data_IF_048173028626
#
_entry.id   IF_048173028626
#
_cell.length_a   1.000
_cell.length_b   1.000
_cell.length_c   1.000
_cell.angle_alpha   90.00
_cell.angle_beta   90.00
_cell.angle_gamma   90.00
#
_symmetry.space_group_name_H-M   'P 1'
#
loop_
_entity.id
_entity.type
_entity.pdbx_description
1 polymer ?
#
# COMPACT_ATOMS: atom_id res chain seq x y z
N UNK A 1 7.30 -6.12 -7.30
CA UNK A 1 6.00 -6.36 -7.19
C UNK A 1 6.18 -7.76 -7.93
N UNK A 2 5.73 -8.87 -7.36
CA UNK A 2 5.32 -10.26 -7.81
C UNK A 2 4.21 -11.32 -7.54
N UNK A 3 4.49 -11.82 -8.39
CA UNK A 3 2.83 -13.05 -8.31
C UNK A 3 2.12 -13.78 -7.78
N UNK A 4 2.11 -13.65 -6.31
CA UNK A 4 2.92 -14.78 -5.52
C UNK A 4 1.42 -15.96 -5.45
N UNK A 5 1.36 -17.12 -5.54
CA UNK A 5 0.54 -18.48 -5.87
C UNK A 5 -0.81 -18.33 -4.80
N UNK A 6 -1.23 -18.15 -5.02
CA UNK A 6 -2.75 -17.73 -3.89
C UNK A 6 -3.62 -19.20 -4.24
N UNK A 7 -3.74 -19.91 -3.22
CA UNK A 7 -4.60 -20.83 -2.82
C UNK A 7 -5.98 -20.88 -2.75
N UNK A 8 -6.88 -21.68 -2.98
CA UNK A 8 -8.34 -21.41 -3.20
C UNK A 8 -9.25 -20.69 -1.92
N UNK A 9 -9.88 -19.56 -2.21
CA UNK A 9 -9.86 -19.07 -0.94
C UNK A 9 -11.27 -19.68 0.30
N UNK A 10 -11.58 -20.94 -0.21
CA UNK A 10 -12.13 -21.52 1.21
C UNK A 10 -10.95 -22.60 1.86
N UNK A 11 -9.62 -22.82 1.26
CA UNK A 11 -8.28 -23.54 1.66
C UNK A 11 -8.39 -22.99 3.39
N UNK A 12 -7.94 -23.52 4.28
CA UNK A 12 -7.12 -22.68 5.63
C UNK A 12 -5.38 -22.32 4.69
N UNK A 13 -5.03 -22.89 4.04
CA UNK A 13 -3.89 -22.32 3.46
C UNK A 13 -4.00 -20.71 2.45
N UNK A 14 -5.51 -20.96 1.79
CA UNK A 14 -6.05 -19.45 0.88
C UNK A 14 -6.38 -18.77 1.97
N UNK A 15 -6.70 -19.08 2.93
CA UNK A 15 -7.86 -17.48 3.86
C UNK A 15 -6.56 -17.27 4.45
N UNK A 16 -5.15 -17.37 5.04
CA UNK A 16 -4.31 -17.36 5.80
C UNK A 16 -3.07 -16.74 4.99
N UNK A 17 -3.29 -17.10 3.51
CA UNK A 17 -2.33 -16.05 2.35
C UNK A 17 -3.35 -15.02 2.44
N UNK A 18 -4.18 -14.50 2.43
CA UNK A 18 -4.96 -13.60 2.45
C UNK A 18 -4.88 -12.73 3.68
N UNK A 19 -4.80 -13.25 4.92
CA UNK A 19 -4.44 -12.59 5.75
C UNK A 19 -6.08 -12.13 6.44
N UNK A 20 -7.30 -13.07 6.17
CA UNK A 20 -8.41 -13.24 6.53
C UNK A 20 -8.80 -13.81 8.15
N UNK A 21 -9.69 -13.01 8.59
CA UNK A 21 -9.65 -13.10 10.17
C UNK A 21 -10.35 -14.63 10.02
N UNK A 22 -11.27 -15.28 9.18
CA UNK A 22 -11.17 -16.67 9.11
C UNK A 22 -10.51 -17.96 9.37
N UNK A 23 -8.89 -17.31 8.61
CA UNK A 23 -8.07 -17.83 8.41
C UNK A 23 -7.77 -18.51 10.05
N UNK A 24 -7.34 -17.16 10.94
CA UNK A 24 -7.15 -17.67 11.99
C UNK A 24 -8.51 -18.46 12.80
N UNK A 25 -9.57 -18.16 12.69
CA UNK A 25 -10.62 -18.99 13.22
C UNK A 25 -10.77 -20.21 13.07
N UNK A 26 -10.27 -20.79 11.50
CA UNK A 26 -9.87 -21.71 10.80
C UNK A 26 -8.60 -22.68 11.51
N UNK A 27 -7.42 -21.60 11.41
CA UNK A 27 -5.89 -22.35 11.83
C UNK A 27 -6.34 -22.73 13.51
N UNK A 28 -7.00 -22.24 14.39
CA UNK A 28 -7.21 -22.57 15.93
C UNK A 28 -8.34 -23.53 16.27
N UNK A 29 -9.12 -24.24 15.15
CA UNK A 29 -9.92 -25.52 15.22
C UNK A 29 -9.20 -26.36 14.19
N UNK A 30 -8.55 -26.11 13.24
CA UNK A 30 -8.03 -27.32 12.94
C UNK A 30 -6.67 -28.11 13.41
N UNK A 31 -6.39 -29.29 13.15
CA UNK A 31 -5.50 -30.06 13.99
C UNK A 31 -3.95 -29.18 14.08
N UNK A 32 -3.49 -29.03 15.16
CA UNK A 32 -2.16 -27.99 15.47
C UNK A 32 -0.78 -28.03 14.22
N UNK A 33 -0.84 -29.07 13.82
CA UNK A 33 0.31 -29.22 12.73
C UNK A 33 -0.02 -28.83 11.54
N UNK A 34 -1.57 -29.21 11.02
CA UNK A 34 -2.03 -28.42 10.02
C UNK A 34 -1.92 -27.23 9.78
N UNK A 35 -2.42 -26.45 10.80
CA UNK A 35 -2.23 -25.07 10.90
C UNK A 35 -0.92 -24.61 10.84
N UNK A 36 0.25 -24.89 11.63
CA UNK A 36 1.25 -24.86 11.53
C UNK A 36 2.22 -24.90 10.15
N UNK A 37 1.77 -25.90 9.63
CA UNK A 37 2.72 -26.17 8.21
C UNK A 37 2.02 -25.06 7.39
N UNK A 38 0.53 -24.53 7.21
CA UNK A 38 0.01 -24.10 6.38
C UNK A 38 0.45 -22.31 6.97
N UNK A 39 0.90 -21.74 8.53
CA UNK A 39 1.58 -20.64 8.83
C UNK A 39 2.47 -20.48 8.13
N UNK A 40 3.71 -21.83 8.45
CA UNK A 40 5.15 -21.60 7.69
C UNK A 40 5.37 -21.61 6.43
N UNK A 41 4.06 -22.16 5.79
CA UNK A 41 3.99 -21.97 4.03
C UNK A 41 4.09 -20.44 3.91
N UNK A 42 3.13 -19.36 4.64
CA UNK A 42 2.71 -18.13 4.25
C UNK A 42 4.15 -17.29 4.93
N UNK A 43 4.70 -17.65 6.02
CA UNK A 43 5.76 -17.07 6.19
C UNK A 43 7.32 -17.13 5.68
N UNK A 44 7.54 -17.96 4.97
CA UNK A 44 8.37 -18.48 4.48
C UNK A 44 8.24 -18.50 3.06
N UNK A 45 6.88 -18.07 1.81
CA UNK A 45 6.61 -17.35 1.07
C UNK A 45 5.59 -16.50 0.90
N UNK A 46 6.40 -15.43 0.49
CA UNK A 46 5.44 -14.44 0.97
C UNK A 46 4.53 -14.23 0.04
N UNK A 47 2.88 -13.80 0.52
CA UNK A 47 1.90 -14.24 -0.27
C UNK A 47 0.98 -12.95 -0.50
N UNK A 48 2.12 -11.50 -0.20
CA UNK A 48 1.45 -10.45 -0.43
C UNK A 48 1.87 -9.92 -1.87
N UNK A 49 0.63 -9.28 -2.25
CA UNK A 49 1.30 -8.82 -3.87
C UNK A 49 2.39 -7.47 -3.92
N UNK A 50 1.63 -6.76 -2.49
CA UNK A 50 2.19 -5.72 -2.84
C UNK A 50 2.69 -5.38 -1.10
N UNK A 51 4.13 -5.88 -1.06
CA UNK A 51 4.69 -6.37 1.07
C UNK A 51 4.66 -4.61 1.33
N UNK A 52 4.79 -3.68 0.89
CA UNK A 52 5.06 -2.53 0.94
C UNK A 52 4.09 -1.38 1.95
N UNK A 53 2.66 -1.71 1.56
CA UNK A 53 1.31 -1.90 1.71
C UNK A 53 0.27 -2.88 2.74
N UNK A 54 0.95 -3.91 2.44
CA UNK A 54 0.10 -4.74 3.18
C UNK A 54 0.55 -5.69 4.54
N UNK A 55 -0.39 -5.32 5.32
CA UNK A 55 0.51 -5.73 6.86
C UNK A 55 -0.46 -7.35 7.71
N UNK A 56 1.05 -8.27 7.40
CA UNK A 56 0.40 -9.38 7.36
C UNK A 56 1.75 -10.36 8.91
N UNK A 57 2.70 -9.64 8.56
CA UNK A 57 3.44 -9.94 9.83
C UNK A 57 2.96 -9.97 11.24
N UNK A 58 2.39 -8.83 11.82
CA UNK A 58 1.53 -9.20 12.82
C UNK A 58 0.39 -10.10 13.20
N UNK A 59 -0.41 -10.61 12.06
CA UNK A 59 -1.22 -11.37 12.12
C UNK A 59 -1.08 -12.75 12.10
N UNK A 60 0.65 -13.15 11.58
CA UNK A 60 1.11 -14.43 11.81
C UNK A 60 1.72 -14.40 12.61
N UNK A 61 2.34 -13.73 13.61
CA UNK A 61 2.98 -13.44 15.00
C UNK A 61 2.10 -13.92 16.04
N UNK A 62 1.05 -13.36 15.83
CA UNK A 62 -0.52 -13.90 16.82
C UNK A 62 -0.46 -15.13 16.50
N UNK A 63 -0.48 -15.56 15.37
CA UNK A 63 -0.90 -17.11 15.18
C UNK A 63 0.07 -18.15 15.66
N UNK A 64 1.41 -17.52 15.63
CA UNK A 64 2.51 -18.73 16.19
C UNK A 64 2.38 -18.72 17.31
N UNK A 65 1.85 -17.09 18.26
CA UNK A 65 1.19 -17.34 19.78
C UNK A 65 0.30 -18.37 20.38
N UNK A 66 -0.89 -18.40 19.91
CA UNK A 66 -2.29 -18.54 19.50
C UNK A 66 -1.94 -20.33 19.51
N UNK A 67 -1.14 -20.74 18.27
CA UNK A 67 -0.84 -22.09 18.22
C UNK A 67 0.54 -22.63 18.78
N UNK A 68 1.01 -21.97 20.06
CA UNK A 68 2.52 -22.32 20.85
C UNK A 68 3.71 -22.67 19.80
N UNK A 69 3.52 -22.28 18.19
CA UNK A 69 4.78 -22.44 17.22
C UNK A 69 5.72 -22.15 17.41
N UNK A 70 6.89 -23.10 17.26
CA UNK A 70 8.20 -22.85 17.35
C UNK A 70 8.70 -21.93 16.24
N UNK A 71 9.89 -21.48 16.27
CA UNK A 71 10.83 -20.67 15.18
C UNK A 71 11.65 -21.86 14.27
N UNK A 72 11.55 -22.84 14.61
CA UNK A 72 12.79 -23.39 13.72
C UNK A 72 12.21 -23.87 12.14
N UNK A 73 11.51 -23.64 11.45
CA UNK A 73 11.10 -23.61 10.44
C UNK A 73 11.80 -22.40 9.80
N UNK A 74 11.58 -21.20 10.81
CA UNK A 74 12.27 -19.69 10.36
C UNK A 74 13.65 -19.86 10.08
N UNK A 75 13.90 -20.42 11.25
CA UNK A 75 16.00 -20.44 11.36
C UNK A 75 16.09 -21.30 10.28
N UNK A 76 15.43 -22.00 10.13
CA UNK A 76 16.02 -22.89 8.87
C UNK A 76 16.03 -22.24 7.81
N UNK A 77 14.81 -21.78 7.26
CA UNK A 77 14.79 -20.57 6.03
C UNK A 77 15.91 -19.95 5.63
N UNK A 78 15.98 -18.70 7.50
CA UNK A 78 16.95 -17.98 7.30
C UNK A 78 18.01 -17.82 7.38
N UNK A 79 18.72 -19.47 7.80
CA UNK A 79 19.91 -20.51 7.43
C UNK A 79 20.55 -20.82 6.34
N UNK A 80 19.50 -21.09 5.22
CA UNK A 80 19.88 -21.93 4.22
C UNK A 80 20.65 -20.62 2.86
N UNK A 81 21.33 -21.64 2.46
CA UNK A 81 22.50 -21.34 1.53
C UNK A 81 21.77 -20.23 0.53
N UNK A 82 20.61 -20.57 0.22
CA UNK A 82 19.83 -19.27 -0.86
C UNK A 82 19.31 -18.07 -0.36
N UNK A 83 19.78 -18.07 0.81
CA UNK A 83 19.73 -16.45 1.88
C UNK A 83 20.90 -15.29 0.57
N UNK A 84 21.97 -15.86 0.53
CA UNK A 84 23.01 -15.07 0.12
C UNK A 84 22.98 -15.52 -1.72
N UNK A 85 22.20 -15.92 -1.92
CA UNK A 85 21.96 -16.60 -3.63
C UNK A 85 21.31 -15.30 -3.97
N UNK A 86 19.82 -15.23 -3.59
CA UNK A 86 18.63 -14.33 -3.77
C UNK A 86 18.19 -13.56 -2.77
N UNK A 87 19.13 -12.24 -2.75
CA UNK A 87 18.48 -11.10 -1.78
C UNK A 87 17.44 -10.63 -2.04
N UNK A 88 16.91 -10.75 -2.52
CA UNK A 88 15.26 -9.90 -2.70
C UNK A 88 15.12 -10.26 -1.19
N UNK A 89 13.99 -8.78 -1.37
CA UNK A 89 13.55 -8.43 0.36
C UNK A 89 12.10 -9.26 0.66
N UNK A 90 11.39 -9.78 -0.59
CA UNK A 90 10.35 -10.85 -0.81
C UNK A 90 10.93 -12.07 0.37
N UNK A 91 11.79 -12.80 -0.47
CA UNK A 91 12.42 -14.16 0.26
C UNK A 91 12.51 -13.80 1.70
N UNK A 92 13.29 -13.36 2.93
CA UNK A 92 13.07 -13.06 3.90
C UNK A 92 12.29 -11.94 5.05
N UNK A 93 12.04 -10.92 4.20
CA UNK A 93 11.15 -9.69 4.80
C UNK A 93 10.21 -9.87 5.41
N UNK A 94 9.06 -11.06 5.18
CA UNK A 94 7.77 -11.21 6.09
C UNK A 94 8.39 -11.94 6.98
N UNK A 95 9.20 -12.85 7.29
CA UNK A 95 9.89 -13.74 8.31
C UNK A 95 10.20 -12.93 8.86
N UNK A 96 11.39 -12.05 9.19
CA UNK A 96 12.05 -11.31 9.56
C UNK A 96 11.19 -10.35 10.39
N UNK A 97 9.54 -9.58 9.88
CA UNK A 97 8.56 -8.71 10.46
C UNK A 97 8.26 -9.70 11.55
N UNK A 98 8.14 -11.21 11.49
CA UNK A 98 7.28 -12.15 12.36
C UNK A 98 7.82 -12.13 13.15
N UNK A 99 9.32 -12.35 13.17
CA UNK A 99 10.66 -12.44 14.33
C UNK A 99 10.21 -10.97 15.22
N UNK A 100 10.29 -10.00 14.85
CA UNK A 100 10.33 -8.76 15.12
C UNK A 100 9.06 -8.80 16.52
N UNK A 101 7.94 -8.94 15.36
CA UNK A 101 6.71 -8.69 16.19
C UNK A 101 6.28 -9.99 17.47
N UNK A 102 7.26 -11.34 17.38
CA UNK A 102 7.11 -11.97 18.38
C UNK A 102 8.02 -11.64 19.18
N UNK A 103 9.41 -10.98 18.82
CA UNK A 103 10.48 -10.84 20.24
C UNK A 103 9.42 -9.00 20.64
N UNK A 104 8.51 -8.59 20.27
CA UNK A 104 8.09 -7.48 21.04
C UNK A 104 6.91 -8.33 22.49
N UNK A 105 6.41 -9.50 21.99
CA UNK A 105 5.67 -10.45 22.68
C UNK A 105 6.36 -11.15 23.76
N UNK A 106 7.70 -10.86 23.93
CA UNK A 106 9.03 -11.16 24.74
C UNK A 106 9.28 -12.76 24.34
N UNK A 107 9.16 -13.10 23.27
CA UNK A 107 10.10 -14.27 22.81
C UNK A 107 11.75 -13.81 22.32
N UNK A 108 12.41 -14.43 23.69
CA UNK A 108 13.82 -14.21 23.62
C UNK A 108 14.34 -15.46 22.67
N UNK A 109 13.77 -16.00 22.10
CA UNK A 109 14.13 -16.93 20.74
C UNK A 109 14.27 -16.49 19.73
N UNK A 110 13.24 -15.62 19.21
CA UNK A 110 13.52 -14.84 18.23
C UNK A 110 13.97 -13.80 18.02
N UNK A 111 13.99 -12.69 19.51
CA UNK A 111 14.90 -12.00 19.27
C UNK A 111 16.72 -12.30 19.29
N UNK A 112 16.83 -13.16 19.36
CA UNK A 112 18.05 -13.82 19.49
C UNK A 112 18.41 -14.38 17.70
N UNK A 113 17.26 -14.87 17.49
CA UNK A 113 17.41 -14.99 15.96
C UNK A 113 17.45 -14.02 15.12
N UNK A 114 17.06 -12.87 15.26
CA UNK A 114 16.94 -11.73 14.40
C UNK A 114 18.37 -10.96 14.23
N UNK A 115 18.85 -11.10 15.95
CA UNK A 115 20.64 -10.48 16.35
C UNK A 115 21.72 -11.60 15.48
N UNK A 116 21.23 -12.63 15.47
CA UNK A 116 22.07 -13.23 14.45
C UNK A 116 22.01 -12.97 12.74
N UNK A 117 20.75 -12.93 12.74
CA UNK A 117 20.68 -12.67 11.10
C UNK A 117 20.99 -11.37 10.70
N UNK A 118 20.82 -10.34 11.57
CA UNK A 118 21.35 -9.03 11.09
C UNK A 118 22.90 -9.08 11.57
N UNK A 119 23.53 -10.27 11.86
CA UNK A 119 24.83 -9.60 12.43
C UNK A 119 25.27 -10.19 10.58
N UNK A 120 24.76 -11.63 10.05
CA UNK A 120 25.10 -12.46 9.13
C UNK A 120 24.37 -12.85 7.61
N UNK A 121 22.99 -12.70 7.61
CA UNK A 121 22.61 -12.64 6.46
C UNK A 121 22.64 -11.26 5.60
N UNK A 122 22.25 -12.12 4.53
CA UNK A 122 22.28 -10.35 3.45
C UNK A 122 21.06 -9.44 3.32
N UNK A 123 19.78 -10.13 4.14
CA UNK A 123 18.64 -9.19 4.36
C UNK A 123 18.59 -8.43 5.38
N UNK A 124 20.20 -7.94 5.94
CA UNK A 124 20.74 -7.42 7.71
C UNK A 124 19.53 -6.33 7.80
N UNK A 125 19.78 -5.19 7.17
CA UNK A 125 19.58 -3.90 6.85
C UNK A 125 17.84 -4.24 7.44
N UNK A 126 17.09 -4.77 7.07
CA UNK A 126 15.41 -5.09 7.38
C UNK A 126 15.57 -5.99 8.95
N UNK A 127 16.49 -6.48 8.87
CA UNK A 127 16.30 -7.12 10.00
C UNK A 127 17.20 -6.51 11.38
N UNK A 128 17.99 -5.42 11.06
CA UNK A 128 18.39 -4.28 12.28
C UNK A 128 17.38 -3.10 12.40
N UNK A 129 15.87 -3.09 11.31
CA UNK A 129 15.29 -2.04 11.24
C UNK A 129 14.18 -2.49 12.76
N UNK A 130 14.03 -4.28 12.31
CA UNK A 130 13.05 -4.75 13.55
C UNK A 130 13.73 -4.57 14.52
N UNK A 131 14.67 -4.63 14.57
CA UNK A 131 15.39 -4.81 16.07
C UNK A 131 15.20 -3.04 16.90
N UNK A 132 15.93 -2.66 15.62
CA UNK A 132 15.68 -1.16 16.24
C UNK A 132 14.64 -0.37 16.83
N UNK A 133 13.59 -0.87 16.64
CA UNK A 133 12.07 -0.74 17.12
C UNK A 133 11.75 -1.93 18.62
N UNK A 134 12.62 -2.77 18.86
CA UNK A 134 12.50 -3.88 19.79
C UNK A 134 13.71 -3.65 20.43
N UNK A 135 14.27 -4.00 20.21
CA UNK A 135 15.75 -4.44 20.96
C UNK A 135 16.15 -3.22 21.80
N UNK A 136 16.94 -3.53 22.73
CA UNK A 136 17.55 -2.48 23.73
C UNK A 136 18.81 -2.19 23.17
N UNK A 137 19.48 -0.70 23.76
CA UNK A 137 20.44 0.07 23.56
C UNK A 137 21.69 -1.33 23.45
N UNK A 138 21.74 -1.86 24.58
CA UNK A 138 22.66 -3.12 24.79
C UNK A 138 23.33 -3.79 23.37
N UNK A 139 21.83 -4.69 22.99
CA UNK A 139 21.80 -5.74 22.42
C UNK A 139 22.15 -4.76 20.71
N UNK A 140 21.36 -3.86 20.27
CA UNK A 140 22.36 -2.60 19.45
C UNK A 140 23.41 -2.10 19.19
N UNK A 141 24.13 -1.75 20.09
CA UNK A 141 25.73 -1.99 20.24
C UNK A 141 26.72 -3.07 19.76
N UNK A 142 25.99 -4.35 20.39
CA UNK A 142 26.61 -5.80 20.05
C UNK A 142 26.78 -5.87 18.48
N UNK A 143 25.56 -5.24 17.57
CA UNK A 143 25.48 -5.44 16.34
C UNK A 143 26.23 -4.67 15.27
N UNK A 144 26.92 -3.58 16.45
CA UNK A 144 27.96 -2.29 15.49
C UNK A 144 28.92 -2.90 14.41
N UNK A 145 29.93 -3.82 15.02
CA UNK A 145 31.36 -4.55 14.52
C UNK A 145 30.67 -5.33 13.65
N UNK A 146 29.76 -6.19 13.53
CA UNK A 146 29.38 -7.11 12.61
C UNK A 146 28.96 -6.34 11.16
N UNK A 147 27.61 -5.31 11.82
CA UNK A 147 27.24 -4.53 10.47
C UNK A 147 28.14 -3.74 9.62
N UNK A 148 29.38 -3.08 10.60
CA UNK A 148 30.21 -2.36 9.79
C UNK A 148 31.44 -2.90 9.09
N UNK A 149 31.23 -4.36 9.48
CA UNK A 149 32.56 -5.21 8.90
C UNK A 149 31.87 -5.29 7.30
N UNK A 150 30.63 -5.46 7.08
CA UNK A 150 30.20 -5.38 5.65
C UNK A 150 31.14 -4.25 4.56
N UNK A 151 31.27 -3.19 4.97
CA UNK A 151 31.58 -2.04 3.96
C UNK A 151 33.31 -2.25 4.16
N UNK A 152 33.60 -2.14 3.01
CA UNK A 152 35.64 -1.82 2.93
C UNK A 152 35.55 -0.26 3.87
N UNK A 153 36.73 -0.41 4.02
CA UNK A 153 37.40 0.72 5.01
C UNK A 153 38.01 2.06 3.51
N UNK A 154 38.17 2.00 2.42
CA UNK A 154 38.15 2.69 1.33
C UNK A 154 37.29 3.40 0.95
N UNK A 155 37.42 4.31 0.04
CA UNK A 155 36.21 5.39 -0.67
C UNK A 155 34.45 4.32 -1.04
N UNK A 156 35.28 3.38 -1.97
CA UNK A 156 33.98 2.74 -2.18
C UNK A 156 33.03 2.49 -0.93
N UNK A 157 34.12 1.39 0.02
CA UNK A 157 32.91 0.91 1.07
C UNK A 157 32.43 2.42 2.27
N UNK A 158 33.44 3.25 2.31
CA UNK A 158 32.78 4.32 2.72
C UNK A 158 31.44 5.00 1.73
N UNK A 159 30.88 5.09 0.85
CA UNK A 159 30.21 5.41 0.15
C UNK A 159 28.68 4.62 0.18
N UNK A 160 29.22 3.20 0.49
CA UNK A 160 28.31 2.39 0.57
C UNK A 160 27.75 2.59 1.89
N UNK A 161 28.25 3.07 2.68
CA UNK A 161 27.98 3.16 4.01
C UNK A 161 27.78 4.24 4.33
N UNK A 162 27.49 4.89 3.88
CA UNK A 162 26.96 6.52 3.74
C UNK A 162 25.76 6.40 3.16
N UNK A 163 25.48 5.74 2.10
CA UNK A 163 24.32 5.21 1.41
C UNK A 163 23.20 4.35 2.18
N UNK A 164 23.98 3.45 3.02
CA UNK A 164 23.24 2.37 3.73
C UNK A 164 22.60 3.69 5.16
N UNK A 165 23.67 4.55 5.71
CA UNK A 165 23.25 5.18 6.89
C UNK A 165 21.99 6.15 6.85
N UNK A 166 22.00 6.55 5.15
CA UNK A 166 21.20 7.18 4.35
C UNK A 166 19.66 6.87 4.07
N UNK A 167 19.96 5.31 3.94
CA UNK A 167 18.36 5.38 3.38
C UNK A 167 17.62 4.31 4.33
N UNK A 168 18.24 4.40 5.72
CA UNK A 168 17.96 3.14 6.81
C UNK A 168 16.43 3.70 7.35
N UNK A 169 15.64 3.16 7.45
CA UNK A 169 14.27 3.17 7.62
C UNK A 169 14.45 3.93 9.22
N UNK A 170 15.21 2.56 10.13
CA UNK A 170 14.94 3.09 11.44
C UNK A 170 16.67 4.04 11.61
N UNK A 171 16.54 5.17 12.35
CA UNK A 171 17.86 5.95 12.63
C UNK A 171 17.97 5.05 13.94
N UNK A 172 18.04 4.80 14.91
CA UNK A 172 17.90 4.40 16.48
C UNK A 172 19.61 3.80 16.32
N UNK A 173 19.80 2.57 15.34
CA UNK A 173 21.58 2.02 15.94
C UNK A 173 22.01 2.66 15.28
N UNK A 174 21.57 3.40 14.27
CA UNK A 174 22.81 4.39 13.34
C UNK A 174 23.33 5.47 14.47
N UNK A 175 22.28 6.19 15.31
CA UNK A 175 22.53 7.59 16.37
C UNK A 175 23.32 6.53 17.22
N UNK A 176 23.16 5.71 17.98
CA UNK A 176 23.78 4.66 19.04
C UNK A 176 25.06 4.50 18.51
N UNK A 177 25.38 4.12 17.43
CA UNK A 177 26.72 3.74 16.79
C UNK A 177 27.48 5.44 16.39
N UNK A 178 27.26 5.98 16.07
CA UNK A 178 27.76 7.50 16.03
C UNK A 178 27.97 8.15 17.38
N UNK A 179 28.01 7.73 18.42
CA UNK A 179 28.08 8.23 19.81
C UNK A 179 29.05 6.70 20.57
N UNK A 180 29.37 5.83 19.89
CA UNK A 180 30.34 4.70 20.19
C UNK A 180 31.46 5.39 20.21
N UNK A 181 32.59 5.28 21.60
CA UNK A 181 33.46 5.97 21.97
C UNK A 181 34.60 5.20 20.85
N UNK A 182 34.43 3.62 20.25
CA UNK A 182 35.78 3.32 19.48
C UNK A 182 35.51 4.18 18.09
N UNK A 183 36.71 4.67 17.69
CA UNK A 183 37.27 5.08 16.81
C UNK A 183 36.73 4.55 15.33
N UNK A 184 36.69 3.40 15.19
CA UNK A 184 36.72 2.42 14.26
C UNK A 184 35.13 2.25 14.23
N UNK A 185 34.28 2.46 14.93
CA UNK A 185 32.44 2.75 14.98
C UNK A 185 31.72 4.43 15.01
N UNK A 186 32.09 4.94 15.69
CA UNK A 186 32.39 6.27 16.10
C UNK A 186 31.91 7.33 15.12
N UNK A 187 33.37 7.00 14.48
CA UNK A 187 34.03 8.47 13.92
C UNK A 187 33.73 7.89 12.41
N UNK A 188 33.62 6.27 12.38
CA UNK A 188 32.95 6.07 11.12
C UNK A 188 31.56 6.09 10.46
N UNK A 189 30.52 6.17 11.37
CA UNK A 189 29.26 6.49 10.92
C UNK A 189 28.64 8.25 11.48
N UNK A 190 29.71 8.70 11.80
CA UNK A 190 29.56 10.36 11.83
C UNK A 190 30.04 10.93 10.78
N UNK A 191 31.44 10.47 10.01
CA UNK A 191 31.68 10.78 8.58
C UNK A 191 30.47 9.98 7.73
N UNK A 192 30.13 8.96 7.99
CA UNK A 192 29.05 7.88 6.73
C UNK A 192 27.86 9.11 6.76
N UNK A 193 27.31 9.78 7.67
CA UNK A 193 26.23 10.97 7.99
C UNK A 193 26.18 11.99 7.41
N UNK A 194 27.42 12.47 8.16
CA UNK A 194 27.93 13.99 7.18
C UNK A 194 28.02 13.85 5.42
N UNK A 195 28.68 12.79 5.06
CA UNK A 195 28.64 12.97 3.59
C UNK A 195 27.15 12.47 2.80
N UNK A 196 26.11 11.59 3.24
CA UNK A 196 25.23 11.68 3.10
C UNK A 196 24.18 13.10 3.13
N UNK A 197 24.52 13.81 3.66
CA UNK A 197 24.09 15.10 4.05
C UNK A 197 24.20 15.80 2.77
N UNK A 198 25.79 16.00 2.71
CA UNK A 198 26.12 16.76 1.89
C UNK A 198 25.49 16.82 0.06
N UNK A 199 25.59 15.00 0.11
CA UNK A 199 25.05 14.27 -1.60
C UNK A 199 23.75 14.98 -1.41
N UNK A 200 22.61 14.91 -0.78
CA UNK A 200 21.56 15.56 -0.67
C UNK A 200 21.67 17.45 -1.15
N UNK A 201 22.10 17.74 -0.21
CA UNK A 201 22.61 19.30 -0.51
C UNK A 201 22.85 19.93 -1.61
N UNK A 202 24.07 19.26 -2.13
CA UNK A 202 24.76 19.29 -4.12
C UNK A 202 23.72 18.98 -4.49
N UNK A 203 22.60 17.80 -4.76
CA UNK A 203 21.24 17.75 -5.69
C UNK A 203 20.39 18.50 -5.89
N UNK A 204 20.24 19.14 -4.68
CA UNK A 204 18.86 20.36 -4.24
C UNK A 204 19.44 21.82 -5.40
N UNK A 205 21.06 21.98 -5.06
CA UNK A 205 21.62 23.37 -5.58
C UNK A 205 21.77 23.04 -7.11
N UNK A 206 21.72 22.03 -8.10
CA UNK A 206 22.35 22.04 -9.26
C UNK A 206 20.85 20.79 -9.55
N UNK A 207 19.46 21.19 -10.17
CA UNK A 207 18.68 20.78 -10.45
C UNK A 207 18.79 20.18 -11.99
N UNK A 208 19.56 19.16 -12.23
CA UNK A 208 19.70 18.79 -13.82
C UNK A 208 19.10 18.08 -14.42
N UNK A 209 17.70 19.00 -14.93
CA UNK A 209 16.76 18.78 -16.07
C UNK A 209 16.60 20.38 -17.03
N UNK A 210 16.90 19.41 -18.18
CA UNK A 210 16.07 20.53 -18.96
C UNK A 210 14.50 21.04 -18.66
N UNK A 211 14.63 22.61 -18.80
CA UNK A 211 13.10 23.35 -18.70
C UNK A 211 13.09 23.85 -19.93
N UNK A 212 11.39 23.75 -20.05
CA UNK A 212 10.73 24.78 -21.46
C UNK A 212 11.26 25.71 -21.46
N UNK A 213 10.83 27.14 -22.46
CA UNK A 213 11.33 28.47 -22.57
C UNK A 213 9.93 29.30 -21.92
N UNK A 214 9.79 29.93 -21.91
CA UNK A 214 8.28 31.06 -21.34
C UNK A 214 7.49 31.37 -22.14
N UNK A 215 7.14 30.51 -23.36
CA UNK A 215 5.74 30.61 -24.02
C UNK A 215 5.00 28.98 -24.44
N UNK A 216 4.12 29.53 -24.50
CA UNK A 216 2.91 28.28 -24.85
C UNK A 216 3.23 26.73 -25.49
N UNK A 217 4.13 27.48 -26.68
CA UNK A 217 5.15 26.77 -28.02
C UNK A 217 5.60 26.20 -27.26
N UNK A 218 6.87 26.69 -26.93
CA UNK A 218 7.95 26.43 -26.06
C UNK A 218 7.44 25.14 -24.82
N UNK A 219 6.64 25.09 -24.47
CA UNK A 219 5.93 23.80 -23.65
C UNK A 219 5.40 23.24 -24.12
N UNK A 220 5.03 23.53 -25.21
CA UNK A 220 4.38 21.95 -25.94
C UNK A 220 5.22 21.10 -26.60
N UNK A 221 6.64 22.07 -27.17
CA UNK A 221 7.80 21.34 -27.82
C UNK A 221 8.39 20.88 -26.88
N UNK A 222 8.66 21.10 -25.65
CA UNK A 222 9.12 20.98 -24.81
C UNK A 222 8.54 19.18 -23.97
N UNK A 223 7.15 19.15 -23.93
CA UNK A 223 6.49 18.49 -23.69
C UNK A 223 6.27 17.09 -25.06
N UNK A 224 6.09 17.10 -26.35
CA UNK A 224 6.46 16.52 -27.35
C UNK A 224 8.01 15.70 -27.13
N UNK A 225 9.15 16.83 -26.93
CA UNK A 225 10.75 16.30 -26.86
C UNK A 225 10.67 15.16 -25.26
N UNK A 226 10.17 15.63 -24.44
CA UNK A 226 10.18 14.51 -23.44
C UNK A 226 9.63 13.46 -24.14
N UNK A 227 8.56 13.32 -24.70
CA UNK A 227 7.59 12.21 -25.17
C UNK A 227 8.73 10.93 -26.54
N UNK A 228 9.36 11.51 -27.08
CA UNK A 228 10.08 11.49 -28.41
C UNK A 228 11.56 10.80 -27.59
N UNK A 229 11.77 11.52 -26.60
CA UNK A 229 12.78 10.33 -25.76
C UNK A 229 12.55 9.56 -24.72
N UNK A 230 11.33 9.25 -24.57
CA UNK A 230 10.51 8.19 -24.44
C UNK A 230 9.97 8.96 -22.59
N UNK A 231 9.89 10.11 -22.21
CA UNK A 231 9.64 10.39 -20.80
C UNK A 231 8.54 11.45 -20.79
N UNK A 232 7.38 11.22 -19.62
CA UNK A 232 5.98 11.60 -20.20
C UNK A 232 6.18 12.78 -19.21
N UNK A 233 6.00 13.88 -20.39
CA UNK A 233 6.06 15.45 -19.74
C UNK A 233 5.16 15.72 -19.50
N UNK A 234 3.54 15.57 -19.87
CA UNK A 234 2.52 16.91 -20.06
C UNK A 234 1.74 16.87 -18.99
N UNK A 235 2.16 16.00 -17.98
CA UNK A 235 1.74 16.44 -16.75
C UNK A 235 2.52 17.77 -16.03
N UNK A 236 3.37 17.37 -15.99
CA UNK A 236 4.90 18.77 -16.37
C UNK A 236 4.65 20.05 -17.06
N UNK A 237 4.13 19.31 -17.79
CA UNK A 237 3.84 20.74 -18.95
C UNK A 237 2.53 21.24 -19.02
N UNK A 238 1.35 20.41 -18.69
CA UNK A 238 0.40 21.05 -17.67
C UNK A 238 0.80 21.98 -16.66
N UNK A 239 1.35 21.91 -15.66
CA UNK A 239 1.74 23.06 -14.66
C UNK A 239 2.85 23.96 -15.34
N UNK A 240 3.63 23.94 -16.02
CA UNK A 240 3.87 25.02 -16.65
C UNK A 240 3.13 25.83 -17.78
N UNK A 241 2.19 25.45 -18.07
CA UNK A 241 1.39 26.23 -19.15
C UNK A 241 0.53 27.07 -17.92
N UNK A 242 0.02 26.53 -16.85
CA UNK A 242 -0.57 27.35 -15.44
C UNK A 242 0.32 28.16 -15.43
N UNK A 243 1.42 28.81 -15.48
CA UNK A 243 2.51 29.58 -15.18
C UNK A 243 2.91 30.41 -16.76
N UNK A 244 2.41 30.30 -17.59
CA UNK A 244 2.72 31.29 -18.74
C UNK A 244 1.81 31.20 -19.61
N UNK A 245 0.84 30.74 -19.84
CA UNK A 245 -0.68 30.73 -20.47
C UNK A 245 -1.61 32.37 -19.67
N UNK A 246 -1.64 32.98 -20.81
CA UNK A 246 -2.73 33.96 -20.68
C UNK A 246 -3.84 33.66 -21.01
N UNK A 247 -4.77 34.31 -21.10
CA UNK A 247 -6.47 34.44 -21.69
C UNK A 247 -6.53 34.25 -22.81
N UNK A 248 -5.12 35.13 -23.93
CA UNK A 248 -5.15 35.22 -25.15
C UNK A 248 -4.85 33.83 -25.70
N UNK A 249 -4.41 33.00 -25.32
CA UNK A 249 -3.27 31.92 -25.60
C UNK A 249 -4.82 30.87 -25.56
N UNK A 250 -5.48 30.89 -25.11
CA UNK A 250 -6.66 29.72 -25.01
C UNK A 250 -7.05 29.49 -26.42
N UNK A 251 -6.99 29.66 -27.61
CA UNK A 251 -7.52 29.18 -29.10
C UNK A 251 -6.05 28.43 -29.15
N UNK A 252 -4.79 28.86 -29.10
CA UNK A 252 -3.61 27.90 -29.26
C UNK A 252 -3.70 26.46 -29.04
N UNK A 253 -4.25 26.96 -27.28
CA UNK A 253 -4.12 25.59 -26.41
C UNK A 253 -5.68 24.58 -26.66
N UNK A 254 -6.49 25.20 -27.29
CA UNK A 254 -7.56 24.00 -27.47
C UNK A 254 -7.38 23.78 -29.36
N UNK A 255 -6.64 24.39 -29.75
CA UNK A 255 -6.38 23.58 -30.98
C UNK A 255 -4.94 22.72 -30.54
N UNK A 256 -4.42 22.53 -29.92
CA UNK A 256 -2.95 21.59 -29.21
C UNK A 256 -4.31 20.40 -29.12
N UNK A 257 -5.09 20.60 -28.35
CA UNK A 257 -5.91 19.77 -27.70
C UNK A 257 -6.72 18.65 -28.30
N UNK A 258 -7.19 19.53 -29.42
CA UNK A 258 -7.51 19.11 -30.78
C UNK A 258 -7.13 18.09 -31.51
N UNK A 259 -6.03 18.95 -32.16
CA UNK A 259 -5.28 18.42 -33.50
C UNK A 259 -3.18 18.43 -33.10
N UNK A 260 -3.18 18.82 -31.81
CA UNK A 260 -1.26 18.91 -32.12
C UNK A 260 -0.76 17.55 -31.89
N UNK A 261 0.33 17.59 -31.74
CA UNK A 261 1.40 16.59 -31.78
C UNK A 261 1.29 16.09 -29.97
N UNK A 262 1.38 14.75 -29.81
CA UNK A 262 0.79 13.61 -28.89
C UNK A 262 1.05 14.41 -27.64
N UNK A 263 2.42 14.81 -27.42
CA UNK A 263 3.04 15.27 -26.34
C UNK A 263 1.83 16.88 -25.90
N UNK A 264 2.03 17.09 -26.82
CA UNK A 264 1.43 19.19 -26.77
C UNK A 264 -0.56 18.91 -26.37
N UNK A 265 -0.84 17.62 -26.97
CA UNK A 265 -2.06 17.27 -27.01
C UNK A 265 -2.62 16.63 -25.52
N UNK A 266 -1.49 16.00 -25.12
CA UNK A 266 -1.81 15.60 -23.96
C UNK A 266 -1.62 16.38 -22.62
N UNK A 267 -0.50 17.51 -23.22
CA UNK A 267 -0.64 18.67 -21.70
C UNK A 267 -1.85 19.63 -21.95
N UNK A 268 -2.00 19.94 -23.10
CA UNK A 268 -3.24 21.02 -23.59
C UNK A 268 -4.26 20.30 -22.43
N UNK A 269 -4.94 19.13 -23.17
CA UNK A 269 -5.99 18.33 -22.00
C UNK A 269 -5.98 18.48 -20.83
N UNK A 270 -4.66 18.09 -20.29
CA UNK A 270 -4.59 18.26 -19.05
C UNK A 270 -5.04 19.91 -18.20
N UNK A 271 -3.58 20.73 -18.75
CA UNK A 271 -4.38 22.27 -18.55
C UNK A 271 -5.61 22.37 -18.68
N UNK A 272 -6.66 22.05 -19.81
CA UNK A 272 -7.62 22.55 -19.90
C UNK A 272 -9.05 21.56 -18.98
N UNK A 273 -8.77 20.74 -18.12
CA UNK A 273 -8.81 19.76 -17.64
C UNK A 273 -8.85 19.90 -15.82
N UNK A 274 -7.57 21.16 -15.50
CA UNK A 274 -7.63 21.65 -14.71
C UNK A 274 -7.98 22.98 -14.46
N UNK A 275 -8.07 23.74 -15.28
CA UNK A 275 -9.09 24.75 -15.89
C UNK A 275 -10.04 24.89 -15.52
N UNK A 276 -11.03 23.66 -15.83
CA UNK A 276 -12.26 23.30 -15.96
C UNK A 276 -13.01 24.20 -17.03
N UNK A 277 -12.03 24.40 -18.64
CA UNK A 277 -12.65 25.01 -19.41
C UNK A 277 -14.14 24.45 -20.16
N UNK A 278 -14.59 25.13 -20.34
CA UNK A 278 -15.96 24.19 -21.42
C UNK A 278 -15.87 23.41 -22.38
N UNK A 279 -14.99 23.84 -23.03
CA UNK A 279 -14.63 22.48 -23.83
C UNK A 279 -13.65 21.27 -23.77
N UNK A 280 -13.33 21.37 -22.93
CA UNK A 280 -12.52 20.39 -22.45
C UNK A 280 -13.31 18.93 -22.64
N UNK A 281 -14.39 18.74 -21.92
CA UNK A 281 -15.06 17.49 -22.07
C UNK A 281 -15.46 16.87 -23.36
N UNK A 282 -15.46 17.67 -24.34
CA UNK A 282 -15.58 17.36 -25.50
C UNK A 282 -14.75 16.53 -26.35
N UNK A 283 -13.42 17.71 -25.83
CA UNK A 283 -12.05 17.56 -26.24
C UNK A 283 -11.43 15.86 -26.20
N UNK A 284 -12.04 15.70 -24.82
CA UNK A 284 -11.48 14.27 -24.02
C UNK A 284 -11.65 13.39 -24.43
N UNK A 285 -13.70 13.58 -24.85
CA UNK A 285 -14.00 12.35 -25.21
C UNK A 285 -13.78 11.89 -26.76
N UNK A 286 -13.24 13.12 -27.98
CA UNK A 286 -12.59 12.84 -28.89
C UNK A 286 -11.32 12.33 -29.05
N UNK A 287 -10.35 12.42 -28.20
CA UNK A 287 -9.20 11.93 -27.39
C UNK A 287 -8.99 10.77 -27.23
N UNK A 288 -10.20 10.19 -26.21
CA UNK A 288 -10.26 9.11 -25.96
C UNK A 288 -10.51 7.81 -27.07
N UNK A 289 -10.58 8.70 -27.95
CA UNK A 289 -11.43 7.05 -29.32
C UNK A 289 -10.08 7.54 -30.13
N UNK A 290 -9.00 7.95 -29.94
CA UNK A 290 -7.58 8.62 -30.96
C UNK A 290 -7.01 6.93 -30.95
N UNK A 291 -6.31 6.79 -32.11
CA UNK A 291 -5.68 5.93 -32.31
C UNK A 291 -4.32 5.60 -31.61
N UNK A 292 -4.13 6.91 -30.76
CA UNK A 292 -2.45 6.98 -30.34
C UNK A 292 -3.47 6.42 -29.01
N UNK A 293 -2.40 5.72 -28.48
CA UNK A 293 -2.89 5.21 -27.35
C UNK A 293 -2.25 6.31 -25.80
N UNK A 294 -1.11 6.80 -25.91
CA UNK A 294 -0.73 8.10 -25.29
C UNK A 294 -1.78 9.21 -24.67
N UNK A 295 -2.32 9.59 -26.11
CA UNK A 295 -3.28 10.37 -26.20
C UNK A 295 -4.49 9.79 -25.66
N UNK A 296 -4.86 8.52 -25.75
CA UNK A 296 -6.56 8.23 -25.21
C UNK A 296 -5.99 7.91 -23.51
N UNK A 297 -4.89 7.57 -23.38
CA UNK A 297 -4.45 7.27 -21.90
C UNK A 297 -5.03 8.82 -20.70
N UNK A 298 -3.90 9.78 -21.72
CA UNK A 298 -4.06 11.04 -21.09
C UNK A 298 -5.10 11.74 -20.89
N UNK A 299 -5.88 11.64 -21.57
CA UNK A 299 -7.46 12.03 -21.82
C UNK A 299 -8.57 11.30 -20.53
N UNK A 300 -8.27 10.08 -20.69
CA UNK A 300 -8.80 9.20 -19.39
C UNK A 300 -8.17 9.83 -18.17
N UNK A 301 -7.15 9.80 -18.08
CA UNK A 301 -6.12 10.27 -16.71
C UNK A 301 -6.49 11.84 -16.21
N UNK A 302 -6.97 13.18 -17.84
CA UNK A 302 -7.22 14.30 -16.97
C UNK A 302 -8.49 14.69 -16.52
N UNK A 303 -9.61 13.48 -17.55
CA UNK A 303 -10.67 13.59 -16.71
C UNK A 303 -11.08 13.15 -15.44
N UNK A 304 -10.40 11.38 -14.59
CA UNK A 304 -10.38 11.37 -13.62
C UNK A 304 -9.66 12.09 -12.34
N UNK A 305 -9.28 13.19 -13.08
CA UNK A 305 -9.11 14.72 -12.03
C UNK A 305 -9.73 15.72 -12.16
N UNK A 306 -10.74 16.03 -12.97
CA UNK A 306 -11.61 17.09 -13.17
C UNK A 306 -12.58 16.52 -11.90
N UNK A 307 -13.04 17.91 -11.53
CA UNK A 307 -13.92 18.35 -10.18
C UNK A 307 -14.91 19.24 -10.32
N UNK A 308 -15.94 19.02 -10.26
CA UNK A 308 -17.02 19.66 -10.55
C UNK A 308 -18.41 19.40 -11.51
N UNK A 309 -19.53 19.97 -10.76
CA UNK A 309 -20.88 19.12 -11.92
C UNK A 309 -20.95 18.73 -12.85
N UNK A 310 -20.20 19.58 -13.93
CA UNK A 310 -20.19 19.56 -14.87
C UNK A 310 -19.14 18.17 -15.90
N UNK A 311 -18.45 17.86 -15.11
CA UNK A 311 -17.61 16.44 -14.89
C UNK A 311 -18.45 15.15 -14.33
N UNK A 312 -19.19 15.27 -13.76
CA UNK A 312 -20.15 14.16 -12.56
C UNK A 312 -21.49 14.14 -14.02
N UNK A 313 -22.28 15.24 -14.62
CA UNK A 313 -22.96 15.63 -15.50
C UNK A 313 -22.41 14.66 -16.83
N UNK A 314 -21.54 14.84 -17.19
CA UNK A 314 -20.49 14.26 -18.33
C UNK A 314 -20.61 12.88 -18.06
N UNK A 315 -20.26 12.26 -16.92
CA UNK A 315 -19.64 10.95 -16.63
C UNK A 315 -20.98 10.24 -16.29
N UNK A 316 -22.44 10.71 -15.88
CA UNK A 316 -23.81 10.26 -16.42
C UNK A 316 -23.84 9.71 -17.85
N UNK A 317 -23.16 10.13 -18.87
CA UNK A 317 -23.22 9.51 -20.37
C UNK A 317 -22.33 9.35 -20.73
N UNK A 318 -21.21 9.15 -20.17
CA UNK A 318 -20.07 8.20 -20.42
C UNK A 318 -19.95 6.68 -19.63
N UNK A 319 -20.54 6.62 -18.70
CA UNK A 319 -20.53 5.55 -18.00
C UNK A 319 -21.30 4.41 -18.26
N UNK A 320 -21.68 3.88 -19.62
CA UNK A 320 -22.47 3.23 -20.14
C UNK A 320 -21.36 2.49 -21.80
N UNK A 321 -20.30 3.54 -21.77
CA UNK A 321 -19.63 3.12 -23.05
C UNK A 321 -18.69 2.37 -22.16
N UNK A 322 -18.24 1.48 -23.22
CA UNK A 322 -17.54 0.05 -23.13
C UNK A 322 -16.06 -0.22 -22.92
N UNK A 323 -15.44 1.40 -22.87
CA UNK A 323 -14.00 1.54 -23.04
C UNK A 323 -13.60 1.99 -21.94
N UNK A 324 -12.22 2.71 -21.34
CA UNK A 324 -11.73 2.76 -20.89
C UNK A 324 -12.43 4.23 -20.26
N UNK A 325 -12.91 5.11 -21.21
CA UNK A 325 -13.48 6.65 -20.71
C UNK A 325 -14.86 5.99 -19.83
N UNK A 326 -15.88 5.12 -20.17
CA UNK A 326 -16.79 4.83 -19.96
C UNK A 326 -16.52 3.99 -17.95
N UNK A 327 -15.54 3.30 -17.97
CA UNK A 327 -14.93 2.54 -17.14
C UNK A 327 -14.22 3.98 -15.79
N UNK A 328 -13.66 5.15 -16.42
CA UNK A 328 -13.56 6.19 -15.76
C UNK A 328 -14.29 6.56 -15.23
N UNK A 329 -15.71 7.06 -16.20
CA UNK A 329 -16.74 7.80 -15.93
C UNK A 329 -17.10 7.09 -14.82
N UNK A 330 -17.60 5.79 -14.34
CA UNK A 330 -18.43 4.83 -13.13
C UNK A 330 -17.37 5.21 -11.93
N UNK A 331 -15.94 5.46 -12.33
CA UNK A 331 -15.40 5.68 -11.53
C UNK A 331 -15.39 7.27 -10.64
N UNK A 332 -15.56 7.85 -11.24
CA UNK A 332 -16.40 9.36 -11.30
C UNK A 332 -17.64 9.72 -10.86
N UNK A 333 -18.39 8.70 -10.85
CA UNK A 333 -19.59 9.04 -10.05
C UNK A 333 -19.65 8.02 -8.77
N UNK A 334 -18.89 6.82 -8.88
CA UNK A 334 -18.32 6.52 -7.35
C UNK A 334 -17.78 7.66 -6.30
N UNK A 335 -17.00 8.57 -6.78
CA UNK A 335 -16.42 9.01 -5.71
C UNK A 335 -16.98 10.55 -5.18
N UNK A 336 -17.95 11.18 -6.69
CA UNK A 336 -18.40 12.25 -6.71
C UNK A 336 -20.13 12.56 -7.06
N UNK A 337 -20.58 11.10 -7.45
CA UNK A 337 -21.77 11.16 -7.85
C UNK A 337 -22.90 11.39 -6.67
N UNK A 338 -24.45 11.30 -6.78
CA UNK A 338 -25.05 11.19 -6.02
C UNK A 338 -26.04 9.82 -6.01
N UNK A 339 -26.94 9.95 -5.17
CA UNK A 339 -28.08 8.64 -5.16
C UNK A 339 -28.71 8.55 -6.10
N UNK A 340 -28.61 9.01 -7.16
CA UNK A 340 -29.17 9.34 -8.55
C UNK A 340 -28.44 8.21 -9.56
N UNK A 341 -26.91 8.05 -8.99
CA UNK A 341 -25.88 7.43 -10.03
C UNK A 341 -25.17 6.08 -9.43
N UNK A 342 -26.46 5.24 -8.64
CA UNK A 342 -26.24 4.60 -7.99
C UNK A 342 -26.19 3.10 -8.82
N UNK A 343 -27.61 3.49 -9.72
CA UNK A 343 -27.02 2.54 -10.82
C UNK A 343 -26.17 1.70 -11.82
N UNK A 344 -25.98 3.05 -11.88
CA UNK A 344 -24.31 3.10 -12.64
C UNK A 344 -23.58 2.45 -12.09
N UNK A 345 -23.01 3.08 -10.74
CA UNK A 345 -21.97 2.40 -10.13
C UNK A 345 -22.03 1.01 -9.98
N UNK A 346 -23.09 0.56 -9.69
CA UNK A 346 -23.44 -1.04 -9.20
C UNK A 346 -23.30 -1.69 -11.00
N UNK A 347 -23.82 -1.47 -11.53
CA UNK A 347 -23.51 -2.01 -12.91
C UNK A 347 -22.11 -1.81 -13.58
N UNK A 348 -21.60 -1.31 -13.27
CA UNK A 348 -19.72 -1.00 -13.42
C UNK A 348 -19.21 -1.90 -12.39
N UNK A 349 -19.49 -1.95 -10.98
CA UNK A 349 -19.05 -2.78 -9.64
C UNK A 349 -19.06 -4.48 -10.76
N UNK A 350 -20.36 -4.80 -11.13
CA UNK A 350 -20.79 -6.00 -11.02
C UNK A 350 -20.30 -6.44 -12.97
N UNK A 351 -19.79 -5.34 -13.69
CA UNK A 351 -19.28 -5.70 -14.57
C UNK A 351 -17.19 -5.91 -14.75
N UNK A 352 -17.54 -5.18 -13.42
CA UNK A 352 -15.87 -5.20 -12.96
C UNK A 352 -15.41 -6.08 -12.22
N UNK A 353 -15.88 -7.09 -11.19
CA UNK A 353 -15.74 -8.65 -10.84
C UNK A 353 -16.17 -9.37 -11.79
N UNK A 354 -17.09 -9.26 -12.91
CA UNK A 354 -17.27 -10.76 -14.02
C UNK A 354 -16.09 -10.13 -14.71
N UNK A 355 -15.53 -9.47 -15.67
CA UNK A 355 -14.92 -9.39 -16.52
C UNK A 355 -13.34 -9.02 -15.62
N UNK A 356 -12.95 -8.58 -14.99
CA UNK A 356 -11.34 -8.43 -14.85
C UNK A 356 -11.61 -9.63 -13.73
N UNK A 357 -11.98 -9.93 -12.79
CA UNK A 357 -12.32 -10.63 -11.49
C UNK A 357 -11.89 -9.68 -10.26
N UNK A 358 -11.78 -10.46 -8.57
CA UNK A 358 -12.53 -9.62 -7.60
C UNK A 358 -10.69 -9.04 -7.26
N UNK A 359 -9.92 -8.69 -7.90
CA UNK A 359 -8.56 -8.15 -7.82
C UNK A 359 -8.01 -6.55 -8.65
N UNK A 360 -9.16 -6.57 -9.64
CA UNK A 360 -9.10 -5.37 -10.83
C UNK A 360 -8.98 -3.63 -10.09
N UNK A 361 -8.58 -3.47 -10.50
CA UNK A 361 -7.99 -2.07 -9.85
C UNK A 361 -9.06 -0.98 -9.71
N UNK A 362 -9.80 -1.01 -10.65
CA UNK A 362 -11.00 -0.30 -10.91
C UNK A 362 -11.97 -0.77 -9.59
N UNK A 363 -11.86 -1.74 -8.83
CA UNK A 363 -12.47 -2.53 -7.81
C UNK A 363 -12.73 -1.24 -6.45
N UNK A 364 -11.28 -0.45 -6.62
CA UNK A 364 -10.84 0.18 -5.39
C UNK A 364 -11.79 1.46 -5.54
N UNK A 365 -11.95 2.08 -6.60
CA UNK A 365 -13.14 3.21 -6.25
C UNK A 365 -14.54 3.00 -6.49
N UNK A 366 -14.80 1.91 -7.01
CA UNK A 366 -16.41 1.00 -6.98
C UNK A 366 -16.82 0.83 -5.63
N UNK A 367 -16.00 0.15 -4.84
CA UNK A 367 -16.63 -0.36 -3.80
C UNK A 367 -17.02 0.89 -2.54
N UNK A 368 -15.54 1.55 -2.80
CA UNK A 368 -15.89 3.05 -1.78
C UNK A 368 -16.55 3.75 -1.77
N UNK A 369 -17.20 3.86 -3.40
CA UNK A 369 -18.68 4.66 -3.77
C UNK A 369 -19.64 3.82 -3.50
N UNK A 370 -19.63 2.63 -3.91
CA UNK A 370 -20.96 1.52 -3.25
C UNK A 370 -21.14 1.61 -2.09
N UNK A 371 -20.48 1.67 -0.94
CA UNK A 371 -20.36 2.22 0.73
C UNK A 371 -21.00 3.55 0.73
N UNK A 372 -20.40 4.63 0.06
CA UNK A 372 -20.53 5.79 0.05
C UNK A 372 -22.19 6.10 -0.52
N UNK A 373 -22.77 5.86 -1.11
CA UNK A 373 -23.48 6.03 -1.76
C UNK A 373 -24.77 5.02 -1.35
N UNK A 374 -24.22 3.63 -0.25
CA UNK A 374 -25.56 3.32 0.52
C UNK A 374 -26.57 2.41 -0.43
N UNK A 375 -25.56 1.83 -1.56
CA UNK A 375 -26.29 0.93 -2.38
C UNK A 375 -26.46 -0.15 -1.94
N UNK A 376 -27.84 -1.10 -0.73
CA UNK A 376 -27.70 -1.78 -0.19
C UNK A 376 -27.82 -2.95 -1.04
N UNK A 377 -28.74 -3.31 -2.10
CA UNK A 377 -28.40 -4.28 -3.04
C UNK A 377 -26.90 -4.76 -3.48
N UNK A 378 -26.20 -3.99 -3.61
CA UNK A 378 -24.53 -4.29 -3.92
C UNK A 378 -23.99 -5.36 -2.76
N UNK A 379 -24.59 -5.42 -1.81
CA UNK A 379 -24.05 -6.50 -0.93
C UNK A 379 -23.36 -7.69 -1.20
N UNK A 380 -24.32 -8.48 -1.98
CA UNK A 380 -23.98 -9.89 -2.34
C UNK A 380 -22.37 -9.62 -3.32
N UNK A 381 -22.38 -8.43 -4.18
CA UNK A 381 -20.98 -8.44 -4.97
C UNK A 381 -20.01 -8.19 -4.22
N UNK A 382 -20.35 -7.26 -3.25
CA UNK A 382 -19.39 -7.03 -2.18
C UNK A 382 -18.58 -7.90 -1.16
N UNK A 383 -19.65 -9.18 -0.98
CA UNK A 383 -19.35 -9.70 -0.06
C UNK A 383 -18.44 -11.08 -1.00
N UNK A 384 -18.43 -10.94 -2.09
CA UNK A 384 -17.96 -11.91 -2.98
C UNK A 384 -16.32 -11.73 -3.38
N UNK A 385 -15.95 -10.03 -3.74
CA UNK A 385 -15.14 -8.78 -3.20
C UNK A 385 -14.29 -9.31 -2.01
N UNK A 386 -15.11 -9.76 -1.05
CA UNK A 386 -13.90 -9.76 0.57
C UNK A 386 -13.68 -10.95 0.45
N UNK A 387 -14.29 -12.08 0.02
CA UNK A 387 -13.77 -13.33 0.35
C UNK A 387 -12.72 -13.87 -1.14
N UNK A 388 -13.07 -13.30 -1.51
CA UNK A 388 -11.79 -13.37 -2.85
C UNK A 388 -10.74 -13.00 -3.14
N UNK A 389 -10.35 -11.72 -3.08
CA UNK A 389 -9.19 -10.94 -3.71
C UNK A 389 -8.55 -11.39 -2.75
N UNK A 390 -7.05 -11.49 -3.32
CA UNK A 390 -6.04 -11.26 -2.67
C UNK A 390 -5.29 -10.25 -2.02
N UNK A 391 -6.05 -9.06 -2.10
CA UNK A 391 -5.52 -7.63 -1.81
C UNK A 391 -6.13 -7.29 -0.50
N UNK A 392 -5.27 -7.50 1.01
CA UNK A 392 -5.72 -7.45 1.87
C UNK A 392 -6.59 -5.88 2.32
N UNK A 393 -5.63 -4.47 1.45
CA UNK A 393 -6.49 -3.18 1.73
C UNK A 393 -7.82 -2.99 0.87
N UNK A 394 -7.93 -3.97 -0.32
CA UNK A 394 -9.19 -4.04 -1.02
C UNK A 394 -10.54 -4.72 -0.18
N UNK A 395 -9.94 -5.86 0.59
CA UNK A 395 -10.98 -6.82 1.17
C UNK A 395 -11.25 -5.80 2.31
N UNK A 396 -10.16 -4.98 3.18
CA UNK A 396 -11.00 -4.02 4.16
C UNK A 396 -11.61 -3.00 3.84
N UNK A 397 -11.65 -2.13 2.21
CA UNK A 397 -12.70 -1.20 1.71
C UNK A 397 -13.95 -1.82 1.52
N UNK A 398 -13.69 -3.49 1.50
CA UNK A 398 -15.16 -3.73 1.17
C UNK A 398 -15.90 -4.47 2.09
N UNK A 399 -15.00 -4.63 3.44
CA UNK A 399 -15.26 -4.80 4.44
C UNK A 399 -16.22 -3.26 4.96
N UNK A 400 -15.61 -2.21 4.62
CA UNK A 400 -16.13 -0.71 5.49
C UNK A 400 -17.58 -0.44 4.11
N UNK A 401 -17.18 -0.67 2.71
CA UNK A 401 -18.69 -0.64 2.27
C UNK A 401 -19.73 -1.54 2.88
N UNK A 402 -19.85 -2.77 3.00
CA UNK A 402 -20.12 -3.66 3.48
C UNK A 402 -20.88 -3.38 4.70
N UNK A 403 -20.31 -2.18 5.73
CA UNK A 403 -20.62 -1.82 6.85
C UNK A 403 -22.46 -1.01 6.74
N UNK A 404 -21.68 -0.19 5.45
CA UNK A 404 -23.32 0.61 5.34
C UNK A 404 -24.28 0.40 4.23
N UNK A 405 -24.00 -0.84 3.59
CA UNK A 405 -24.92 -1.44 2.82
C UNK A 405 -25.49 -2.85 3.14
N UNK A 406 -24.60 -4.05 4.32
CA UNK A 406 -25.04 -4.92 4.50
C UNK A 406 -25.77 -4.55 5.82
N UNK A 407 -27.12 -5.11 5.99
CA UNK A 407 -27.77 -5.49 7.82
C UNK A 407 -27.30 -6.15 8.58
N UNK A 408 -26.51 -7.71 7.54
CA UNK A 408 -26.20 -8.57 8.08
C UNK A 408 -24.46 -8.21 8.82
N UNK A 409 -24.10 -7.35 8.42
CA UNK A 409 -22.61 -7.00 8.57
C UNK A 409 -22.30 -7.15 10.07
N UNK A 410 -22.75 -6.80 11.19
CA UNK A 410 -22.59 -6.59 12.29
C UNK A 410 -22.78 -7.92 12.95
N UNK A 411 -23.47 -8.78 12.69
CA UNK A 411 -23.59 -10.37 13.17
C UNK A 411 -22.59 -11.64 12.19
N UNK A 412 -21.83 -10.48 10.78
CA UNK A 412 -20.94 -12.00 10.19
C UNK A 412 -19.82 -11.28 10.00
N UNK A 413 -19.61 -10.55 9.22
CA UNK A 413 -18.31 -9.94 8.49
C UNK A 413 -17.74 -9.40 9.97
N UNK A 414 -18.55 -8.11 10.18
CA UNK A 414 -17.93 -7.80 11.35
C UNK A 414 -17.17 -8.12 12.23
N UNK A 415 -17.57 -9.54 12.77
CA UNK A 415 -17.05 -10.44 13.56
C UNK A 415 -15.48 -11.20 13.07
N UNK A 416 -15.47 -11.41 11.41
CA UNK A 416 -14.66 -12.02 11.33
C UNK A 416 -13.49 -11.07 11.15
N UNK A 417 -13.92 -9.78 11.04
CA UNK A 417 -12.48 -8.90 11.20
C UNK A 417 -12.40 -8.59 12.00
N UNK A 418 -12.56 -9.02 13.21
CA UNK A 418 -11.76 -8.54 14.62
C UNK A 418 -10.19 -9.37 14.61
N UNK A 419 -10.12 -10.43 13.86
CA UNK A 419 -8.81 -11.07 13.32
C UNK A 419 -8.72 -10.86 12.57
N UNK A 420 -8.92 -10.31 11.15
CA UNK A 420 -7.91 -9.48 9.59
C UNK A 420 -6.39 -9.24 9.98
N UNK A 421 -5.98 -9.40 9.15
CA UNK A 421 -4.34 -9.03 9.52
C UNK A 421 -4.68 -7.31 8.86
N UNK A 422 -5.36 -6.41 8.67
CA UNK A 422 -5.55 -5.20 8.27
C UNK A 422 -5.84 -4.52 9.97
N UNK A 423 -5.47 -3.90 10.43
CA UNK A 423 -5.53 -3.03 11.45
C UNK A 423 -6.77 -1.89 10.87
N UNK A 424 -7.28 -1.28 9.44
CA UNK A 424 -8.08 -0.64 9.78
C UNK A 424 -9.60 -1.53 8.98
N UNK A 425 -9.33 -2.81 8.73
CA UNK A 425 -10.62 -4.02 9.09
C UNK A 425 -11.11 -4.20 10.08
N UNK A 426 -9.92 -4.50 11.38
CA UNK A 426 -10.20 -4.76 12.63
C UNK A 426 -10.84 -3.10 13.67
N UNK A 427 -10.32 -2.12 12.97
CA UNK A 427 -10.77 -0.88 13.33
C UNK A 427 -12.70 -1.08 13.03
N UNK A 428 -13.11 -1.01 11.73
CA UNK A 428 -14.35 -0.97 10.95
C UNK A 428 -15.00 -2.33 12.08
N UNK A 429 -14.57 -3.70 12.28
CA UNK A 429 -14.98 -4.58 13.24
C UNK A 429 -15.34 -4.12 14.36
N UNK A 430 -14.09 -3.21 15.11
CA UNK A 430 -14.38 -3.06 16.14
C UNK A 430 -15.75 -1.69 16.72
N UNK A 431 -15.77 -0.95 15.57
CA UNK A 431 -16.66 -0.29 15.69
C UNK A 431 -18.35 -1.19 15.70
N UNK A 432 -18.23 -2.22 15.16
CA UNK A 432 -19.32 -2.53 14.22
C UNK A 432 -19.64 -3.94 15.03
N UNK A 433 -19.31 -4.90 14.73
CA UNK A 433 -19.10 -6.27 15.40
C UNK A 433 -20.51 -6.38 16.68
N UNK A 434 -21.37 -6.75 16.33
CA UNK A 434 -22.28 -7.26 17.25
C UNK A 434 -21.29 -8.18 18.75
N UNK A 435 -21.60 -7.45 19.97
CA UNK A 435 -21.18 -8.07 21.20
C UNK A 435 -21.76 -8.78 22.11
N UNK A 436 -22.93 -9.35 21.50
CA UNK A 436 -23.80 -10.67 22.15
C UNK A 436 -23.04 -11.74 22.40
N UNK A 437 -21.68 -12.33 21.91
CA UNK A 437 -21.10 -13.13 21.66
C UNK A 437 -20.16 -12.57 22.70
N UNK A 438 -19.87 -13.61 23.59
CA UNK A 438 -18.73 -13.76 24.70
C UNK A 438 -17.14 -14.13 23.87
N UNK A 439 -17.09 -14.55 22.47
CA UNK A 439 -15.46 -14.75 21.76
C UNK A 439 -15.82 -12.90 21.13
N UNK A 440 -16.46 -12.30 20.94
CA UNK A 440 -16.34 -11.30 20.48
C UNK A 440 -15.89 -10.08 21.66
N UNK A 441 -16.31 -10.23 22.72
CA UNK A 441 -16.08 -9.58 23.92
C UNK A 441 -14.83 -9.64 24.01
N UNK A 442 -14.47 -11.17 24.36
CA UNK A 442 -12.71 -11.51 24.71
C UNK A 442 -11.89 -11.24 23.93
N UNK A 443 -11.80 -10.99 22.19
CA UNK A 443 -11.99 -10.81 21.35
C UNK A 443 -11.33 -9.20 21.66
N UNK A 444 -12.21 -8.38 21.72
CA UNK A 444 -11.97 -6.94 22.11
C UNK A 444 -11.45 -6.76 23.20
N UNK A 445 -11.46 -7.16 24.03
CA UNK A 445 -10.55 -6.56 25.51
C UNK A 445 -9.01 -7.24 25.03
N UNK A 446 -9.03 -8.28 23.95
CA UNK A 446 -7.51 -8.78 24.18
C UNK A 446 -7.16 -7.39 22.94
N UNK A 447 -7.48 -7.19 21.56
CA UNK A 447 -6.99 -6.03 21.23
C UNK A 447 -7.33 -4.29 21.78
N UNK A 448 -8.16 -4.32 22.83
CA UNK A 448 -7.49 -3.33 23.97
C UNK A 448 -6.57 -2.99 24.40
N UNK A 449 -6.25 -4.54 24.52
CA UNK A 449 -4.50 -4.81 25.79
C UNK A 449 -3.86 -4.99 25.07
N UNK A 450 -3.24 -5.13 23.64
CA UNK A 450 -2.50 -5.79 22.66
C UNK A 450 -1.41 -4.46 22.52
N UNK A 451 -0.40 -4.61 23.00
CA UNK A 451 0.73 -3.59 22.93
C UNK A 451 1.11 -3.75 21.54
N UNK A 452 0.87 -4.18 20.68
CA UNK A 452 1.62 -4.52 19.45
C UNK A 452 0.21 -3.72 18.32
N UNK A 453 -1.30 -3.99 18.71
CA UNK A 453 -2.27 -2.71 18.11
C UNK A 453 -2.08 -1.70 18.39
N UNK A 454 -2.97 -1.48 16.57
CA UNK A 454 -2.95 0.42 16.41
C UNK A 454 -3.95 0.93 16.96
N UNK A 455 -3.08 2.48 17.50
CA UNK A 455 -3.96 3.53 18.63
C UNK A 455 -5.83 3.60 18.21
N UNK A 456 -5.74 3.43 16.81
CA UNK A 456 -7.32 3.87 16.35
C UNK A 456 -7.95 2.25 16.76
N UNK A 457 -7.31 1.13 16.35
CA UNK A 457 -8.43 0.18 16.49
C UNK A 457 -8.64 0.09 17.96
N UNK A 458 -7.48 0.27 19.16
CA UNK A 458 -7.89 0.38 20.62
C UNK A 458 -8.93 1.94 21.14
N UNK A 459 -8.96 2.52 20.52
CA UNK A 459 -9.72 3.69 20.96
C UNK A 459 -10.90 3.36 20.08
N UNK A 460 -11.48 2.85 18.76
CA UNK A 460 -12.28 2.09 18.97
C UNK A 460 -12.79 0.51 19.93
N UNK A 461 -12.48 -0.08 20.23
CA UNK A 461 -12.87 -0.94 21.27
C UNK A 461 -13.54 -0.26 22.56
N UNK A 462 -11.98 0.69 23.50
CA UNK A 462 -12.56 1.05 23.98
C UNK A 462 -13.77 2.14 24.18
N UNK A 463 -14.02 2.78 23.18
CA UNK A 463 -15.68 3.75 23.37
C UNK A 463 -16.70 2.60 23.34
N UNK A 464 -16.37 1.66 23.23
CA UNK A 464 -17.86 0.36 23.22
C UNK A 464 -17.29 -0.10 24.52
N UNK A 465 -16.67 -0.72 24.83
CA UNK A 465 -16.28 -1.26 26.07
C UNK A 465 -16.06 -0.11 27.17
N UNK A 466 -17.44 0.57 27.92
CA UNK A 466 -17.50 1.46 28.78
C UNK A 466 -16.66 1.03 30.09
N UNK A 467 -16.08 2.13 30.97
CA UNK A 467 -15.45 1.82 31.99
C UNK A 467 -15.63 1.12 32.88
N UNK A 468 -16.64 0.53 33.06
CA UNK A 468 -17.46 -0.68 34.12
C UNK A 468 -17.68 -1.79 33.43
N UNK A 469 -17.02 -2.39 32.43
CA UNK A 469 -16.97 -4.31 32.23
C UNK A 469 -16.17 -5.04 33.22
N UNK A 470 -16.08 -4.50 34.41
CA UNK A 470 -15.48 -5.56 35.41
C UNK A 470 -15.41 -7.50 35.23
N UNK A 471 -14.60 -7.79 35.38
CA UNK A 471 -14.43 -9.41 34.81
C UNK A 471 -15.10 -10.08 36.44
N UNK A 472 -16.33 -10.55 35.58
CA UNK A 472 -17.00 -11.83 36.56
C UNK A 472 -16.04 -12.87 35.95
#
# INVERSE_FOLDING_TARGET
MFDPFIAPSGTLLGLLQRGRGDGTLHALAAPRPEALAALNHCVLSDPRHDWQVENRSLYYARLYLDLDGGIEEIERHLGDPDDHLDTEESRTGLALAVLGHLASYGRDDALALLRRYAATGSNWAWALDELALRDDDAGLRSLAVPVLARFGTDAEGSAELATAVRDAFEPRPWRLWADDPREAVGARVRAASEQGSFDRWQRQMRPGGPRPGWSVQAVFDWAQQGLDRGSELHVPAARCLSAVAGPEDRPEIVEAARSGPEGARCAALHYLAEAQDPVVLDLIEAAAVSSSRTVADAAVAAFERMCGDAAVDRARCWARRPDALGASAAGVLAGRGGAQDASLVLGALREAVRGDGPDALRLWTLVDGTGRLGIACAAPVLRHVYRETSSSQLRGRAARALAATDPSFATGFAVECLWDCEETTREVAARHAETGDIRVAERLRRLAADPAEEAEVQTAVRSRIGPDASAV
#
